data_IF_371142102849
#
_entry.id   IF_371142102849
#
_cell.length_a   1.000
_cell.length_b   1.000
_cell.length_c   1.000
_cell.angle_alpha   90.00
_cell.angle_beta   90.00
_cell.angle_gamma   90.00
#
_symmetry.space_group_name_H-M   'P 1'
#
loop_
_entity.id
_entity.type
_entity.pdbx_description
1 polymer ?
#
# COMPACT_ATOMS: atom_id res chain seq x y z
N UNK A 1 23.12 3.75 25.95
CA UNK A 1 23.63 3.13 24.90
C UNK A 1 22.19 2.89 23.85
N UNK A 2 21.96 3.10 22.48
CA UNK A 2 20.62 2.69 22.15
C UNK A 2 20.94 1.02 21.83
N UNK A 3 19.44 0.94 22.12
CA UNK A 3 19.51 -1.01 21.59
C UNK A 3 19.47 -1.30 19.94
N UNK A 4 20.15 -1.97 19.52
CA UNK A 4 20.27 -2.57 18.51
C UNK A 4 19.02 -2.56 17.86
N UNK A 5 17.34 -2.43 17.76
CA UNK A 5 16.37 -2.44 17.13
C UNK A 5 16.39 -0.70 16.75
N UNK A 6 16.97 -0.07 17.84
CA UNK A 6 17.11 1.63 17.41
C UNK A 6 17.99 2.29 16.49
N UNK A 7 19.22 1.16 16.03
CA UNK A 7 20.19 1.58 15.50
C UNK A 7 19.83 0.84 13.92
N UNK A 8 19.51 -0.45 14.01
CA UNK A 8 18.66 -0.52 12.80
C UNK A 8 17.72 0.08 11.93
N UNK A 9 16.93 1.02 12.91
CA UNK A 9 16.03 1.80 12.34
C UNK A 9 16.55 3.12 11.96
N UNK A 10 17.63 3.70 12.42
CA UNK A 10 18.60 4.70 12.04
C UNK A 10 19.55 4.50 10.75
N UNK A 11 19.57 3.49 10.60
CA UNK A 11 20.86 2.50 9.17
C UNK A 11 19.71 2.70 8.22
N UNK A 12 18.32 2.30 8.41
CA UNK A 12 17.07 2.35 7.14
C UNK A 12 16.64 3.38 7.14
N UNK A 13 16.44 4.33 7.58
CA UNK A 13 15.89 5.86 7.32
C UNK A 13 17.16 6.57 6.62
N UNK A 14 18.26 5.87 7.04
CA UNK A 14 19.42 6.59 6.69
C UNK A 14 19.58 6.67 4.95
N UNK A 15 18.68 5.76 4.48
CA UNK A 15 18.45 5.75 2.81
C UNK A 15 17.50 6.80 2.53
N UNK A 16 18.01 7.33 1.70
CA UNK A 16 17.09 8.16 0.43
C UNK A 16 15.86 7.33 -0.24
N UNK A 17 14.45 6.84 -0.13
CA UNK A 17 14.07 5.89 -0.59
C UNK A 17 12.72 6.57 -1.28
N UNK A 18 12.72 8.26 -1.58
CA UNK A 18 11.90 8.79 -1.76
C UNK A 18 10.92 8.53 -2.94
N UNK A 19 9.79 8.42 -3.03
CA UNK A 19 9.57 7.90 -4.35
C UNK A 19 8.83 9.03 -4.73
N UNK A 20 8.85 9.78 -5.81
CA UNK A 20 9.77 8.96 -7.26
C UNK A 20 11.13 10.10 -7.03
N UNK A 21 11.78 10.43 -5.90
CA UNK A 21 12.98 11.30 -6.12
C UNK A 21 13.90 10.62 -5.78
N UNK A 22 14.16 9.41 -4.23
CA UNK A 22 15.04 8.60 -4.08
C UNK A 22 15.54 7.49 -5.03
N UNK A 23 15.95 6.56 -4.81
CA UNK A 23 16.87 5.56 -4.58
C UNK A 23 16.35 4.26 -3.58
N UNK A 24 15.78 2.90 -4.11
CA UNK A 24 15.82 2.36 -3.47
C UNK A 24 16.32 1.26 -3.36
N UNK A 25 17.05 0.97 -4.65
CA UNK A 25 17.86 -0.33 -4.45
C UNK A 25 19.42 0.35 -4.07
N UNK A 26 19.81 0.90 -2.93
CA UNK A 26 20.74 0.78 -2.27
C UNK A 26 20.63 -0.03 -1.17
N UNK A 27 19.51 0.50 -0.38
CA UNK A 27 18.45 -0.44 0.60
C UNK A 27 18.38 -1.69 0.18
N UNK A 28 17.44 -1.78 -0.84
CA UNK A 28 17.50 -3.02 -1.33
C UNK A 28 18.37 -4.35 -1.31
N UNK A 29 19.65 -3.60 -1.58
CA UNK A 29 21.14 -4.53 -1.65
C UNK A 29 21.59 -4.25 -0.10
N UNK A 30 21.62 -3.71 0.10
CA UNK A 30 21.76 -4.07 2.15
C UNK A 30 21.19 -4.56 2.71
N UNK A 31 19.51 -4.92 2.09
CA UNK A 31 19.04 -5.86 3.20
C UNK A 31 19.30 -7.51 2.72
N UNK A 32 19.33 -7.31 1.21
CA UNK A 32 19.69 -8.56 0.82
C UNK A 32 21.02 -9.07 1.07
N UNK A 33 22.21 -8.35 1.32
CA UNK A 33 23.02 -8.89 2.03
C UNK A 33 22.62 -9.61 3.52
N UNK A 34 22.00 -8.61 4.47
CA UNK A 34 21.89 -8.83 6.19
C UNK A 34 20.94 -9.59 6.02
N UNK A 35 20.01 -9.96 5.03
CA UNK A 35 18.97 -11.59 5.21
C UNK A 35 19.72 -12.41 4.82
N UNK A 36 20.84 -12.96 3.94
CA UNK A 36 21.90 -13.45 3.83
C UNK A 36 22.61 -14.28 4.84
N UNK A 37 23.58 -12.96 5.59
CA UNK A 37 24.56 -13.23 6.89
C UNK A 37 23.31 -13.75 8.01
N UNK A 38 22.14 -13.52 7.44
CA UNK A 38 20.92 -14.08 9.31
C UNK A 38 20.59 -15.37 8.86
N UNK A 39 21.14 -15.90 7.59
CA UNK A 39 21.00 -17.25 7.34
C UNK A 39 19.69 -17.87 6.42
N UNK A 40 19.32 -16.69 5.36
CA UNK A 40 18.33 -17.49 4.38
C UNK A 40 18.90 -18.09 3.61
N UNK A 41 17.90 -19.09 3.13
CA UNK A 41 18.74 -20.42 2.38
C UNK A 41 19.04 -19.58 0.82
N UNK A 42 17.87 -18.52 0.09
CA UNK A 42 18.06 -17.90 -0.82
C UNK A 42 17.54 -16.68 -0.49
N UNK A 43 18.28 -15.73 -1.41
CA UNK A 43 17.55 -14.21 -1.47
C UNK A 43 18.10 -14.17 -2.82
N UNK A 44 16.67 -13.32 -3.51
CA UNK A 44 16.69 -12.27 -4.70
C UNK A 44 16.38 -11.25 -4.69
N UNK A 45 17.58 -10.44 -5.41
CA UNK A 45 17.06 -9.06 -5.94
C UNK A 45 16.60 -8.94 -7.48
N UNK A 46 15.17 -8.52 -7.10
CA UNK A 46 14.51 -8.38 -8.74
C UNK A 46 14.29 -6.90 -8.58
N UNK A 47 14.86 -6.26 -9.96
CA UNK A 47 14.53 -4.80 -10.31
C UNK A 47 13.31 -4.72 -11.18
N UNK A 48 13.11 -3.64 -10.69
CA UNK A 48 11.43 -3.40 -11.53
C UNK A 48 11.30 -1.80 -11.94
N UNK A 49 12.59 -1.57 -12.89
CA UNK A 49 13.14 -0.22 -13.30
C UNK A 49 11.45 1.14 -13.29
N UNK A 50 11.89 2.06 -12.15
CA UNK A 50 13.36 2.40 -11.67
C UNK A 50 13.21 1.78 -10.16
N UNK A 51 12.32 0.79 -9.89
CA UNK A 51 12.62 0.64 -8.39
C UNK A 51 13.05 -0.83 -8.51
N UNK A 52 13.01 -1.28 -7.02
CA UNK A 52 13.59 -2.96 -6.69
C UNK A 52 12.76 -3.54 -5.88
N UNK A 53 12.91 -4.66 -5.18
CA UNK A 53 12.67 -5.23 -4.07
C UNK A 53 13.58 -6.14 -3.94
N UNK A 54 13.87 -7.12 -2.75
CA UNK A 54 14.51 -8.49 -2.17
C UNK A 54 13.21 -8.87 -1.30
N UNK A 55 13.57 -10.63 -2.03
CA UNK A 55 12.93 -11.61 -1.54
C UNK A 55 13.91 -12.72 -0.82
N UNK A 56 13.83 -12.68 0.67
CA UNK A 56 14.45 -13.96 1.08
C UNK A 56 13.95 -15.31 1.36
N UNK A 57 14.29 -16.20 1.55
CA UNK A 57 13.51 -17.84 1.67
C UNK A 57 14.17 -18.43 2.75
N UNK A 58 13.73 -18.64 4.15
CA UNK A 58 13.96 -19.85 4.93
C UNK A 58 13.76 -21.12 5.22
N UNK A 59 14.39 -22.31 4.88
CA UNK A 59 13.63 -22.82 4.91
C UNK A 59 14.02 -23.41 2.95
N UNK A 60 14.35 -25.08 3.22
CA UNK A 60 14.54 -25.60 1.64
C UNK A 60 12.94 -25.62 1.26
N UNK A 61 11.93 -25.83 1.99
CA UNK A 61 10.51 -26.37 0.88
C UNK A 61 10.13 -24.39 0.33
N UNK A 62 9.29 -24.55 0.03
CA UNK A 62 8.53 -22.92 -0.40
C UNK A 62 7.68 -22.35 1.05
N UNK A 63 7.64 -21.41 1.34
CA UNK A 63 7.29 -20.93 2.23
C UNK A 63 5.78 -20.50 2.01
N UNK A 64 5.38 -20.90 3.57
CA UNK A 64 3.70 -20.82 3.46
C UNK A 64 3.32 -19.51 4.31
N UNK A 65 4.38 -18.42 5.08
CA UNK A 65 4.03 -17.41 5.56
C UNK A 65 4.94 -16.59 5.02
N UNK A 66 4.30 -15.48 4.36
CA UNK A 66 5.33 -13.98 4.03
C UNK A 66 5.10 -13.28 4.81
N UNK A 67 5.91 -12.61 5.18
CA UNK A 67 6.58 -11.05 5.95
C UNK A 67 6.68 -9.76 4.72
N UNK A 68 5.73 -9.08 4.81
CA UNK A 68 6.06 -7.82 3.64
C UNK A 68 5.81 -6.47 4.51
N UNK A 69 6.87 -5.69 4.06
CA UNK A 69 7.14 -4.37 4.22
C UNK A 69 7.31 -3.52 3.17
N UNK A 70 7.59 -2.55 2.56
CA UNK A 70 8.02 -1.62 1.75
C UNK A 70 9.09 -1.03 2.36
N UNK A 71 9.89 -0.58 1.20
CA UNK A 71 11.27 0.51 1.16
C UNK A 71 10.72 1.81 0.57
N UNK A 72 10.26 2.07 0.12
CA UNK A 72 10.17 3.31 -0.25
C UNK A 72 9.41 4.50 0.45
N UNK A 73 9.04 5.20 0.41
CA UNK A 73 8.57 6.67 1.17
C UNK A 73 8.19 7.63 0.38
N UNK A 74 6.91 8.63 0.96
CA UNK A 74 6.21 9.77 0.50
C UNK A 74 7.72 10.68 0.10
N UNK A 75 7.40 11.62 -0.26
CA UNK A 75 8.27 12.77 -0.96
C UNK A 75 8.24 13.48 1.15
N UNK A 76 9.03 13.98 1.56
CA UNK A 76 9.35 14.60 3.13
C UNK A 76 8.90 15.65 2.75
N UNK A 77 7.92 16.08 3.37
CA UNK A 77 6.70 17.21 3.70
C UNK A 77 7.93 18.18 4.47
N UNK A 78 7.69 19.52 3.50
CA UNK A 78 8.19 20.87 4.13
C UNK A 78 7.84 20.90 5.82
N UNK A 79 8.67 21.63 6.35
CA UNK A 79 8.56 21.80 8.15
C UNK A 79 9.05 20.45 9.02
N UNK A 80 9.50 19.56 8.56
CA UNK A 80 10.69 18.83 9.39
C UNK A 80 11.44 19.57 10.35
N UNK A 81 11.60 19.36 11.26
CA UNK A 81 12.33 20.42 12.03
C UNK A 81 13.66 19.28 12.00
N UNK A 82 14.40 18.20 11.90
CA UNK A 82 15.52 17.83 11.65
C UNK A 82 15.67 17.23 10.44
N UNK A 83 17.12 16.83 9.75
CA UNK A 83 17.07 16.18 8.19
C UNK A 83 16.45 15.18 8.27
N UNK A 84 15.04 14.88 7.33
CA UNK A 84 14.53 13.81 7.82
C UNK A 84 15.03 12.21 7.25
N UNK A 85 16.37 12.06 6.87
CA UNK A 85 16.94 11.04 6.58
C UNK A 85 18.27 10.77 7.91
N UNK A 86 17.82 11.39 9.24
CA UNK A 86 18.56 11.51 9.95
C UNK A 86 17.28 10.70 11.36
N UNK A 87 17.43 9.57 12.11
CA UNK A 87 17.15 9.61 13.06
C UNK A 87 17.47 10.37 14.55
N UNK A 88 16.14 10.96 14.98
CA UNK A 88 16.15 11.55 16.05
C UNK A 88 15.62 11.01 16.90
N UNK A 89 15.86 10.33 18.55
CA UNK A 89 15.20 10.04 19.49
C UNK A 89 14.82 11.49 20.14
N UNK A 90 13.63 11.97 20.71
CA UNK A 90 12.75 12.96 21.47
C UNK A 90 11.91 11.75 22.37
N UNK A 91 12.42 11.73 23.68
CA UNK A 91 11.42 10.80 24.43
C UNK A 91 11.63 9.80 24.06
N UNK A 92 9.98 9.22 24.37
CA UNK A 92 9.49 8.22 23.83
C UNK A 92 9.82 7.60 21.94
N UNK A 93 9.44 8.76 21.17
CA UNK A 93 9.50 8.87 19.89
C UNK A 93 10.99 9.09 18.79
N UNK A 94 10.76 8.07 17.93
CA UNK A 94 11.80 7.98 16.92
C UNK A 94 11.48 8.54 15.98
N UNK A 95 11.92 9.80 15.75
CA UNK A 95 11.19 10.45 14.25
C UNK A 95 12.22 10.72 13.52
N UNK A 96 12.00 10.48 11.98
CA UNK A 96 12.66 10.10 11.11
C UNK A 96 11.82 10.02 9.89
N UNK A 97 12.04 10.17 8.96
CA UNK A 97 11.21 9.85 7.15
C UNK A 97 11.04 7.98 6.97
N UNK A 98 9.92 7.59 7.30
CA UNK A 98 9.73 5.81 6.87
C UNK A 98 10.30 5.46 8.18
N UNK A 99 10.01 6.07 9.31
CA UNK A 99 9.74 5.70 10.62
C UNK A 99 8.62 5.18 11.36
N UNK A 100 7.59 4.91 10.85
CA UNK A 100 6.22 4.89 10.67
C UNK A 100 6.02 3.74 9.52
N UNK A 101 6.08 4.58 8.26
CA UNK A 101 5.59 3.96 7.08
C UNK A 101 6.81 3.38 6.42
N UNK A 102 7.20 2.37 6.13
CA UNK A 102 7.38 0.98 7.02
C UNK A 102 8.78 0.46 7.29
N UNK A 103 9.71 1.34 7.45
CA UNK A 103 11.02 1.14 7.93
C UNK A 103 10.95 0.84 9.45
N UNK A 104 10.51 1.45 10.10
CA UNK A 104 10.15 0.57 11.79
C UNK A 104 9.73 -0.65 11.41
N UNK A 105 8.71 -0.93 10.81
CA UNK A 105 8.56 -2.53 10.62
C UNK A 105 9.88 -3.26 9.85
N UNK A 106 10.45 -3.08 9.18
CA UNK A 106 11.88 -3.81 8.50
C UNK A 106 12.79 -3.83 9.55
N UNK A 107 12.83 -2.17 10.34
CA UNK A 107 14.04 -2.47 11.94
C UNK A 107 13.14 -3.65 12.70
N UNK A 108 12.25 -3.95 12.90
CA UNK A 108 11.73 -4.84 13.93
C UNK A 108 11.93 -6.05 13.53
N UNK A 109 11.50 -6.35 11.85
CA UNK A 109 11.59 -7.78 11.34
C UNK A 109 13.29 -8.26 11.36
N UNK A 110 14.21 -7.51 11.45
CA UNK A 110 15.82 -7.26 10.80
C UNK A 110 16.14 -7.59 12.41
N UNK A 111 15.59 -6.97 13.56
CA UNK A 111 16.00 -7.26 14.86
C UNK A 111 15.86 -8.62 15.58
N UNK A 112 14.67 -8.79 15.07
CA UNK A 112 13.89 -9.98 15.31
C UNK A 112 14.86 -10.74 14.93
N UNK A 113 15.16 -10.89 13.55
CA UNK A 113 15.34 -11.95 13.26
C UNK A 113 17.13 -12.25 13.38
N UNK A 114 17.87 -11.25 13.37
CA UNK A 114 19.03 -11.38 13.99
C UNK A 114 19.53 -11.78 15.97
N UNK A 115 17.81 -11.60 16.70
CA UNK A 115 18.13 -11.95 17.91
C UNK A 115 17.98 -13.90 17.62
N UNK A 116 17.07 -14.21 16.92
CA UNK A 116 16.69 -15.86 16.89
C UNK A 116 17.98 -15.97 15.84
N UNK A 117 18.78 -15.76 15.30
CA UNK A 117 19.90 -16.16 14.59
C UNK A 117 20.93 -16.18 15.65
N UNK A 118 21.60 -15.24 16.50
CA UNK A 118 22.16 -15.28 17.79
C UNK A 118 21.74 -15.97 18.35
N UNK A 119 20.37 -16.79 18.68
CA UNK A 119 19.98 -17.90 19.98
C UNK A 119 20.51 -19.24 18.70
N UNK A 120 20.85 -19.72 17.52
CA UNK A 120 20.55 -20.46 16.89
C UNK A 120 19.68 -20.82 16.71
N UNK A 121 18.66 -20.04 16.73
CA UNK A 121 17.51 -20.58 15.78
C UNK A 121 16.85 -20.16 14.41
N UNK A 122 17.23 -20.69 13.63
CA UNK A 122 16.94 -20.55 11.72
C UNK A 122 15.30 -20.66 11.76
N UNK A 123 14.58 -20.30 11.55
CA UNK A 123 12.82 -20.31 11.04
C UNK A 123 12.81 -20.94 9.63
N UNK A 124 12.02 -21.85 9.37
CA UNK A 124 11.52 -22.42 8.57
C UNK A 124 10.53 -22.18 7.76
N UNK A 125 10.20 -22.59 6.44
CA UNK A 125 8.70 -21.82 5.61
C UNK A 125 8.38 -20.57 5.63
N UNK A 126 9.20 -19.86 5.65
CA UNK A 126 9.16 -18.20 5.85
C UNK A 126 9.91 -17.58 4.71
N UNK A 127 9.10 -16.57 3.68
CA UNK A 127 9.32 -15.59 3.22
C UNK A 127 9.56 -14.25 3.88
N UNK A 128 10.75 -13.63 3.41
CA UNK A 128 10.55 -12.04 3.37
C UNK A 128 10.81 -11.14 2.62
N UNK A 129 9.77 -10.63 2.08
CA UNK A 129 9.53 -9.59 1.05
C UNK A 129 9.84 -7.94 1.23
N UNK A 130 10.48 -7.32 1.07
CA UNK A 130 10.64 -6.21 0.81
C UNK A 130 10.42 -5.39 -0.12
N UNK A 131 9.04 -5.14 -0.63
CA UNK A 131 9.03 -4.20 -1.92
C UNK A 131 9.36 -2.70 -2.16
N UNK A 132 9.67 -2.46 -3.08
CA UNK A 132 9.35 -0.70 -3.83
C UNK A 132 8.23 -0.57 -4.45
N UNK A 133 7.97 0.63 -4.31
CA UNK A 133 7.19 1.41 -5.22
C UNK A 133 5.74 1.07 -4.58
N UNK A 134 5.22 1.02 -3.37
CA UNK A 134 3.91 0.82 -2.72
C UNK A 134 3.17 2.48 -2.45
N UNK A 135 4.27 3.44 -2.65
CA UNK A 135 3.69 4.34 -2.61
C UNK A 135 2.78 5.06 -3.28
N UNK A 136 3.13 4.33 -4.97
CA UNK A 136 3.02 4.95 -6.00
C UNK A 136 1.66 3.78 -6.72
N UNK A 137 2.24 2.68 -7.01
CA UNK A 137 1.81 1.73 -8.13
C UNK A 137 1.86 0.52 -7.67
N UNK A 138 2.75 -0.47 -6.81
CA UNK A 138 3.13 -1.60 -6.38
C UNK A 138 3.40 -2.51 -7.29
N UNK A 139 4.24 -1.87 -8.11
CA UNK A 139 4.82 -2.60 -8.96
C UNK A 139 5.91 -3.90 -8.85
N UNK A 140 6.32 -3.65 -7.98
CA UNK A 140 7.36 -4.55 -7.01
C UNK A 140 6.49 -5.25 -6.66
N UNK A 141 5.31 -5.43 -6.02
CA UNK A 141 4.63 -6.66 -5.57
C UNK A 141 4.03 -7.31 -6.38
N UNK A 142 3.08 -6.74 -7.55
CA UNK A 142 2.86 -6.98 -8.81
C UNK A 142 3.71 -8.26 -9.00
N UNK A 143 4.99 -7.47 -9.39
CA UNK A 143 6.27 -8.37 -10.29
C UNK A 143 5.93 -9.86 -9.51
N UNK A 144 6.26 -9.70 -8.17
CA UNK A 144 6.54 -10.83 -7.20
C UNK A 144 5.28 -11.58 -7.49
N UNK A 145 4.11 -11.47 -7.66
CA UNK A 145 2.58 -12.26 -7.36
C UNK A 145 2.83 -12.63 -9.03
N UNK A 146 3.06 -12.03 -9.97
CA UNK A 146 3.11 -12.69 -11.53
C UNK A 146 3.87 -13.60 -11.76
N UNK A 147 5.08 -13.77 -10.39
CA UNK A 147 5.91 -15.09 -10.71
C UNK A 147 5.89 -15.94 -9.86
N UNK A 148 5.07 -16.98 -10.49
CA UNK A 148 5.16 -18.44 -9.48
C UNK A 148 6.28 -19.05 -8.94
N UNK A 149 7.43 -18.51 -9.69
CA UNK A 149 8.75 -19.12 -8.52
C UNK A 149 9.28 -18.02 -7.48
N UNK A 150 8.40 -17.00 -7.37
CA UNK A 150 8.81 -16.07 -6.14
C UNK A 150 7.57 -16.58 -5.00
N UNK A 151 6.11 -16.60 -5.57
CA UNK A 151 5.13 -16.57 -4.76
C UNK A 151 4.24 -17.79 -4.63
N UNK A 152 5.03 -18.69 -5.28
CA UNK A 152 4.25 -19.73 -5.27
C UNK A 152 4.35 -20.49 -4.06
N UNK A 153 2.99 -21.36 -3.05
CA UNK A 153 3.39 -21.99 -2.32
C UNK A 153 2.94 -21.15 -1.34
N UNK A 154 2.83 -19.58 -1.36
CA UNK A 154 2.51 -18.56 -0.07
C UNK A 154 1.00 -18.65 0.58
N UNK A 155 0.98 -18.96 1.40
CA UNK A 155 -0.56 -19.19 2.05
C UNK A 155 -1.35 -17.97 2.62
N UNK A 156 -0.44 -17.74 3.48
CA UNK A 156 -0.67 -16.38 4.26
C UNK A 156 0.63 -15.48 3.98
N UNK A 157 0.09 -14.14 4.55
CA UNK A 157 0.95 -12.80 4.39
C UNK A 157 0.35 -11.71 6.06
N UNK A 158 1.85 -11.29 6.53
CA UNK A 158 1.90 -9.88 7.21
C UNK A 158 1.86 -9.26 6.59
N UNK A 159 1.30 -8.27 6.50
CA UNK A 159 1.43 -6.93 5.43
C UNK A 159 2.21 -5.82 6.36
N UNK A 160 3.05 -4.93 6.75
CA UNK A 160 3.34 -4.66 7.62
C UNK A 160 3.66 -2.99 7.36
N UNK A 161 2.66 -2.52 8.06
CA UNK A 161 1.87 -1.10 7.86
C UNK A 161 1.67 -0.31 9.17
N UNK A 162 1.45 0.93 9.98
CA UNK A 162 1.18 1.47 10.72
C UNK A 162 -0.10 1.55 11.18
N UNK A 163 -0.38 0.40 12.21
CA UNK A 163 -1.60 -0.44 12.73
C UNK A 163 -1.51 -0.31 14.09
N UNK A 164 -0.29 0.71 15.09
CA UNK A 164 0.14 0.37 16.48
C UNK A 164 -0.21 -0.98 16.94
N UNK A 165 0.48 -1.54 15.78
CA UNK A 165 0.76 -3.28 16.37
C UNK A 165 -0.69 -3.85 16.77
N UNK A 166 -2.02 -3.11 16.42
CA UNK A 166 -3.04 -4.09 16.16
C UNK A 166 -3.20 -4.86 14.55
N UNK A 167 -4.36 -5.71 14.96
CA UNK A 167 -4.62 -6.18 13.53
C UNK A 167 -5.35 -5.49 12.50
N UNK A 168 -5.15 -4.99 11.14
CA UNK A 168 -5.83 -4.47 10.34
C UNK A 168 -6.09 -5.70 9.61
N UNK A 169 -7.57 -5.78 9.66
CA UNK A 169 -8.59 -6.80 8.66
C UNK A 169 -9.31 -6.55 7.65
N UNK A 170 -9.32 -4.96 7.34
CA UNK A 170 -10.21 -4.58 6.29
C UNK A 170 -9.56 -3.07 5.77
N UNK A 171 -9.95 -2.63 4.70
CA UNK A 171 -9.37 -1.54 4.14
C UNK A 171 -10.29 -1.39 2.57
N UNK A 172 -10.60 0.11 2.32
CA UNK A 172 -11.36 0.12 1.20
C UNK A 172 -10.04 0.24 -0.05
N UNK A 173 -10.50 -0.15 -1.32
CA UNK A 173 -10.29 0.14 -2.73
C UNK A 173 -9.47 1.22 -2.67
N UNK A 174 -9.11 1.93 -3.61
CA UNK A 174 -8.71 2.77 -4.73
C UNK A 174 -8.82 2.76 -6.06
N UNK A 175 -9.47 3.32 -6.85
CA UNK A 175 -10.02 3.22 -8.33
C UNK A 175 -9.50 5.06 -8.74
N UNK A 176 -9.17 5.09 -9.68
CA UNK A 176 -8.88 6.39 -10.15
C UNK A 176 -8.62 6.46 -11.84
N UNK A 177 -9.78 7.42 -12.88
CA UNK A 177 -10.10 7.68 -14.03
C UNK A 177 -10.17 8.66 -14.70
N UNK A 178 -9.58 8.49 -15.69
CA UNK A 178 -9.74 10.06 -16.51
C UNK A 178 -10.27 9.68 -17.83
N UNK A 179 -11.15 10.46 -17.88
CA UNK A 179 -12.29 11.12 -18.95
C UNK A 179 -11.67 12.02 -19.73
N UNK A 180 -11.77 11.41 -21.45
CA UNK A 180 -11.56 13.04 -22.50
C UNK A 180 -12.27 13.02 -23.47
N UNK A 181 -12.76 14.28 -23.69
CA UNK A 181 -13.52 14.69 -25.25
C UNK A 181 -12.57 15.41 -25.81
N UNK A 182 -12.78 15.32 -27.09
CA UNK A 182 -12.10 16.19 -28.23
C UNK A 182 -13.53 16.56 -29.08
N UNK A 183 -13.01 17.99 -29.64
CA UNK A 183 -14.30 18.32 -30.46
C UNK A 183 -13.24 19.62 -31.64
N UNK A 184 -13.80 19.67 -32.31
CA UNK A 184 -13.43 21.09 -33.68
C UNK A 184 -13.07 21.96 -33.01
N UNK A 185 -13.38 22.33 -31.91
CA UNK A 185 -13.43 23.88 -31.24
C UNK A 185 -14.10 24.91 -32.19
N UNK A 186 -14.07 26.33 -31.44
CA UNK A 186 -14.32 27.29 -32.53
C UNK A 186 -14.60 28.82 -32.05
N UNK A 187 -15.24 29.24 -32.85
CA UNK A 187 -15.81 30.66 -32.26
C UNK A 187 -16.78 30.87 -31.28
N UNK A 188 -17.27 31.40 -30.21
CA UNK A 188 -18.20 31.17 -29.40
C UNK A 188 -19.41 31.37 -29.72
N UNK A 189 -19.72 32.38 -31.08
CA UNK A 189 -20.93 32.76 -31.40
C UNK A 189 -21.39 31.62 -32.51
N UNK A 190 -20.55 30.17 -32.43
CA UNK A 190 -21.09 29.43 -32.96
C UNK A 190 -21.04 28.04 -31.75
N UNK A 191 -21.65 28.62 -30.53
CA UNK A 191 -21.60 27.24 -29.95
C UNK A 191 -23.36 26.77 -29.87
N UNK A 192 -24.51 27.47 -30.52
CA UNK A 192 -25.23 26.36 -30.73
C UNK A 192 -24.97 25.37 -31.40
N UNK A 193 -23.70 25.21 -32.55
CA UNK A 193 -24.12 24.34 -33.25
C UNK A 193 -22.38 23.55 -33.29
N UNK A 194 -21.90 23.79 -32.47
CA UNK A 194 -20.71 22.99 -32.11
C UNK A 194 -20.60 22.14 -31.14
N UNK A 195 -20.30 21.41 -30.50
CA UNK A 195 -19.82 20.30 -29.39
C UNK A 195 -18.92 20.97 -28.57
N UNK A 196 -19.14 21.36 -27.32
CA UNK A 196 -18.54 21.97 -25.79
C UNK A 196 -17.84 20.72 -25.41
N UNK A 197 -16.98 20.39 -25.05
CA UNK A 197 -15.94 19.29 -24.39
C UNK A 197 -16.25 19.46 -22.79
N UNK A 198 -16.02 20.70 -22.33
CA UNK A 198 -16.43 20.56 -21.03
C UNK A 198 -18.00 20.50 -20.75
N UNK A 199 -19.24 20.97 -21.50
CA UNK A 199 -20.41 20.67 -21.34
C UNK A 199 -20.68 19.60 -20.98
N UNK A 200 -19.96 18.84 -22.41
CA UNK A 200 -19.93 17.20 -22.10
C UNK A 200 -19.73 16.43 -21.01
N UNK A 201 -18.43 16.63 -20.29
CA UNK A 201 -18.02 16.60 -19.14
C UNK A 201 -18.64 16.62 -17.73
N UNK A 202 -19.00 17.92 -18.10
CA UNK A 202 -19.97 18.08 -17.17
C UNK A 202 -21.27 17.20 -16.81
N UNK A 203 -22.03 16.50 -17.89
CA UNK A 203 -22.86 15.46 -17.84
C UNK A 203 -22.33 14.23 -17.42
N UNK A 204 -21.18 13.86 -17.68
CA UNK A 204 -20.62 12.57 -17.21
C UNK A 204 -20.40 12.69 -15.82
N UNK A 205 -19.93 14.23 -15.58
CA UNK A 205 -19.46 14.11 -13.98
C UNK A 205 -20.72 14.37 -12.81
N UNK A 206 -21.73 14.71 -13.38
CA UNK A 206 -23.10 14.66 -13.06
C UNK A 206 -23.74 13.23 -12.39
N UNK A 207 -23.46 12.96 -13.88
CA UNK A 207 -23.51 11.14 -13.74
C UNK A 207 -23.36 10.19 -12.60
N UNK A 208 -22.15 10.57 -12.36
CA UNK A 208 -20.77 9.52 -11.84
C UNK A 208 -20.89 10.13 -9.97
N UNK A 209 -21.79 11.45 -10.27
CA UNK A 209 -21.85 12.11 -8.00
C UNK A 209 -23.01 11.46 -8.20
N UNK A 210 -24.01 11.29 -9.08
CA UNK A 210 -25.32 10.91 -8.88
C UNK A 210 -25.25 9.15 -8.03
N UNK A 211 -24.59 8.35 -8.88
CA UNK A 211 -24.10 7.11 -9.01
C UNK A 211 -23.68 7.29 -7.94
N UNK A 212 -22.36 7.34 -7.15
CA UNK A 212 -21.87 7.59 -6.28
C UNK A 212 -22.99 8.50 -4.80
N UNK A 213 -23.88 9.35 -4.90
CA UNK A 213 -24.73 9.36 -4.14
C UNK A 213 -25.81 8.35 -4.05
N UNK A 214 -25.97 7.82 -4.55
CA UNK A 214 -27.17 6.35 -5.02
C UNK A 214 -26.77 5.21 -3.99
N UNK A 215 -25.50 5.08 -3.78
CA UNK A 215 -24.47 4.01 -3.24
C UNK A 215 -23.73 4.80 -1.77
N UNK A 216 -24.73 5.99 -1.12
CA UNK A 216 -23.83 6.45 0.10
C UNK A 216 -23.85 5.69 1.31
N UNK A 217 -25.13 5.09 1.28
CA UNK A 217 -26.25 4.48 2.95
C UNK A 217 -25.54 2.47 2.21
N UNK A 218 -25.08 2.18 1.53
CA UNK A 218 -24.57 0.61 0.91
C UNK A 218 -23.09 0.45 1.30
N UNK A 219 -23.51 -0.75 1.67
CA UNK A 219 -22.16 -1.29 2.10
C UNK A 219 -22.09 -1.76 3.52
N UNK A 220 -20.66 -2.92 4.16
CA UNK A 220 -20.94 -2.56 5.28
C UNK A 220 -20.57 -1.94 6.14
N UNK A 221 -20.92 -2.28 7.89
CA UNK A 221 -20.64 -1.09 8.55
C UNK A 221 -19.50 -1.13 8.99
N UNK A 222 -18.79 0.53 8.83
CA UNK A 222 -17.53 1.21 8.86
C UNK A 222 -17.19 1.70 7.38
N UNK A 223 -18.01 0.98 6.30
CA UNK A 223 -17.90 1.09 4.84
C UNK A 223 -18.64 1.55 4.05
N UNK A 224 -19.69 2.15 4.62
CA UNK A 224 -20.63 3.01 3.84
C UNK A 224 -20.13 3.75 2.79
N UNK A 225 -20.85 3.78 1.42
CA UNK A 225 -20.84 4.70 0.64
C UNK A 225 -19.75 4.00 -0.74
N UNK A 226 -19.26 4.54 -1.80
CA UNK A 226 -18.76 4.50 -2.96
C UNK A 226 -17.27 5.29 -2.58
N UNK A 227 -17.38 6.80 -1.83
CA UNK A 227 -16.44 7.54 -1.64
C UNK A 227 -16.19 7.88 -3.02
N UNK A 228 -17.22 8.06 -3.86
CA UNK A 228 -17.20 9.04 -5.34
C UNK A 228 -16.38 10.16 -5.36
N UNK A 229 -15.85 10.21 -5.96
CA UNK A 229 -14.91 11.77 -6.06
C UNK A 229 -14.85 12.42 -7.34
N UNK A 230 -15.39 13.58 -7.73
CA UNK A 230 -15.30 14.67 -9.17
C UNK A 230 -13.67 14.99 -8.43
N UNK A 231 -12.68 14.81 -9.51
CA UNK A 231 -11.15 15.35 -8.32
C UNK A 231 -11.19 16.45 -9.65
N UNK A 232 -11.71 16.79 -10.66
CA UNK A 232 -11.45 17.93 -11.42
C UNK A 232 -11.89 17.80 -12.82
N UNK A 233 -13.07 18.82 -13.43
CA UNK A 233 -12.74 19.10 -14.44
C UNK A 233 -11.97 20.16 -15.04
N UNK A 234 -10.84 19.84 -16.18
CA UNK A 234 -9.96 20.62 -16.91
C UNK A 234 -10.35 21.32 -18.15
N UNK A 235 -10.50 22.44 -18.93
CA UNK A 235 -10.82 22.59 -20.09
C UNK A 235 -10.75 24.13 -20.45
N UNK A 236 -10.96 24.58 -21.78
CA UNK A 236 -10.93 26.00 -21.89
C UNK A 236 -9.84 26.81 -22.21
N UNK A 237 -9.86 27.80 -22.62
CA UNK A 237 -8.52 29.47 -22.88
C UNK A 237 -8.94 30.54 -23.18
N UNK A 238 -10.27 30.74 -23.31
CA UNK A 238 -11.17 32.01 -23.45
C UNK A 238 -12.50 31.94 -23.70
N UNK A 239 -12.87 33.21 -23.03
CA UNK A 239 -14.48 33.31 -22.61
C UNK A 239 -14.93 33.20 -24.73
N UNK A 240 -14.14 33.97 -25.93
CA UNK A 240 -14.98 33.85 -26.96
C UNK A 240 -14.83 32.43 -27.64
N UNK A 241 -13.52 31.62 -27.37
CA UNK A 241 -13.10 30.38 -27.58
C UNK A 241 -14.20 29.02 -27.08
N UNK A 242 -14.99 27.97 -28.14
CA UNK A 242 -14.93 26.82 -27.47
C UNK A 242 -14.26 25.68 -27.37
N UNK A 243 -14.05 25.32 -26.36
CA UNK A 243 -12.56 24.51 -26.45
C UNK A 243 -12.80 23.31 -27.24
N UNK A 244 -11.32 22.79 -27.80
CA UNK A 244 -11.15 21.65 -28.62
C UNK A 244 -10.68 20.30 -27.55
N UNK A 245 -10.48 20.83 -26.76
CA UNK A 245 -10.43 19.28 -25.93
C UNK A 245 -10.77 19.76 -23.81
N UNK A 246 -11.43 18.82 -23.55
CA UNK A 246 -11.53 19.34 -21.94
C UNK A 246 -11.17 17.62 -21.19
N UNK A 247 -10.78 17.39 -20.13
CA UNK A 247 -10.84 16.00 -19.28
C UNK A 247 -11.52 16.41 -17.55
N UNK A 248 -11.56 15.02 -17.85
CA UNK A 248 -12.53 14.70 -16.16
C UNK A 248 -11.70 13.63 -15.56
N UNK A 249 -11.14 13.96 -14.31
CA UNK A 249 -10.75 13.27 -13.35
C UNK A 249 -11.68 12.56 -12.24
N UNK A 250 -12.06 11.12 -12.27
CA UNK A 250 -12.42 10.65 -11.23
C UNK A 250 -11.46 9.90 -10.10
N UNK A 251 -12.34 9.66 -8.82
CA UNK A 251 -11.71 8.60 -7.92
C UNK A 251 -12.90 7.88 -7.14
N UNK A 252 -12.58 6.43 -6.84
CA UNK A 252 -13.55 6.21 -5.52
C UNK A 252 -12.92 5.41 -5.20
N UNK A 253 -13.51 5.05 -3.84
CA UNK A 253 -12.86 4.12 -2.78
C UNK A 253 -14.43 3.17 -2.44
N UNK A 254 -14.06 1.89 -3.19
CA UNK A 254 -15.20 0.68 -2.79
C UNK A 254 -14.49 0.39 -1.31
N UNK A 255 -15.90 -0.36 -0.76
CA UNK A 255 -15.83 -0.95 0.19
C UNK A 255 -15.12 -2.82 0.57
N UNK A 256 -14.58 -3.31 1.14
CA UNK A 256 -14.21 -4.18 0.72
C UNK A 256 -15.24 -5.46 0.59
N UNK A 257 -14.60 -6.25 0.10
CA UNK A 257 -16.11 -7.24 -0.87
C UNK A 257 -16.07 -6.44 -2.41
N UNK A 258 -16.22 -5.19 -2.51
CA UNK A 258 -16.65 -4.72 -3.84
C UNK A 258 -15.65 -5.02 -4.94
N UNK A 259 -16.36 -5.33 -6.10
CA UNK A 259 -15.35 -5.64 -7.33
C UNK A 259 -15.50 -4.08 -8.31
N UNK A 260 -13.81 -3.77 -7.47
CA UNK A 260 -12.87 -2.56 -7.87
C UNK A 260 -13.04 -2.89 -9.96
N UNK A 261 -12.98 -3.67 -10.66
CA UNK A 261 -13.04 -3.46 -11.91
C UNK A 261 -14.71 -3.51 -12.74
N UNK A 262 -15.52 -3.88 -12.06
CA UNK A 262 -16.88 -4.04 -12.20
C UNK A 262 -16.99 -2.46 -11.94
N UNK A 263 -17.20 -2.16 -10.85
CA UNK A 263 -17.23 -0.57 -10.62
C UNK A 263 -16.82 0.25 -11.34
N UNK A 264 -15.29 0.29 -11.56
CA UNK A 264 -14.95 0.72 -12.88
C UNK A 264 -15.78 1.02 -14.58
N UNK A 265 -15.68 -0.03 -14.77
CA UNK A 265 -16.37 -0.46 -15.78
C UNK A 265 -18.25 -0.03 -15.46
N UNK A 266 -18.70 -0.18 -14.52
CA UNK A 266 -20.02 0.73 -14.61
C UNK A 266 -20.02 2.36 -14.71
N UNK A 267 -18.85 2.53 -14.04
CA UNK A 267 -18.53 4.20 -14.18
C UNK A 267 -18.22 4.77 -15.52
N UNK A 268 -17.20 3.85 -16.54
CA UNK A 268 -17.17 4.17 -17.80
C UNK A 268 -18.47 4.08 -18.23
N UNK A 269 -19.43 3.54 -18.60
CA UNK A 269 -20.66 2.96 -19.03
C UNK A 269 -21.52 4.65 -18.82
N UNK A 270 -21.42 4.84 -17.56
CA UNK A 270 -22.35 5.95 -17.12
C UNK A 270 -21.80 7.09 -18.02
N UNK A 271 -20.74 7.49 -17.86
CA UNK A 271 -19.56 8.41 -18.18
C UNK A 271 -19.98 8.52 -19.85
N UNK A 272 -19.85 7.17 -20.60
CA UNK A 272 -19.97 6.72 -22.13
C UNK A 272 -21.78 7.56 -22.27
N UNK A 273 -22.71 7.22 -21.89
CA UNK A 273 -23.90 7.02 -22.00
C UNK A 273 -24.35 8.82 -21.55
N UNK A 274 -23.70 9.25 -20.35
CA UNK A 274 -23.90 10.84 -20.38
C UNK A 274 -23.29 11.87 -21.48
N UNK A 275 -22.34 11.10 -22.30
CA UNK A 275 -21.52 11.76 -22.94
C UNK A 275 -22.15 12.03 -24.38
N UNK A 276 -22.70 10.82 -24.46
CA UNK A 276 -23.36 10.75 -25.87
C UNK A 276 -24.06 11.99 -26.72
N UNK A 277 -23.82 11.85 -27.90
CA UNK A 277 -23.84 11.78 -29.11
C UNK A 277 -22.08 11.06 -29.26
N UNK A 278 -21.49 12.46 -28.13
CA UNK A 278 -19.66 12.26 -28.55
C UNK A 278 -19.17 10.69 -27.77
N UNK A 279 -17.60 11.04 -28.39
CA UNK A 279 -16.97 10.46 -28.33
C UNK A 279 -16.05 10.72 -26.66
N UNK A 280 -15.96 9.40 -26.20
CA UNK A 280 -15.27 9.72 -24.41
C UNK A 280 -14.73 8.58 -24.73
N UNK A 281 -13.15 9.13 -24.38
CA UNK A 281 -11.90 8.42 -24.34
C UNK A 281 -11.70 7.94 -22.45
N UNK A 282 -11.91 7.19 -22.38
CA UNK A 282 -11.44 6.57 -20.68
C UNK A 282 -10.28 5.82 -21.05
N UNK A 283 -9.46 5.81 -19.70
CA UNK A 283 -8.61 5.66 -19.20
C UNK A 283 -8.38 5.08 -17.80
N UNK A 284 -8.18 4.03 -16.90
CA UNK A 284 -8.09 3.59 -15.83
C UNK A 284 -6.63 3.75 -15.31
N UNK A 285 -6.37 4.61 -14.25
CA UNK A 285 -5.25 5.66 -13.96
C UNK A 285 -4.59 4.35 -12.51
N UNK A 286 -6.18 3.66 -11.80
CA UNK A 286 -5.88 3.70 -11.05
C UNK A 286 -6.81 2.17 -10.32
N UNK A 287 -6.79 0.90 -10.26
CA UNK A 287 -7.48 0.05 -10.04
C UNK A 287 -7.11 -1.14 -8.50
N UNK A 288 -6.57 -0.75 -7.42
CA UNK A 288 -6.23 -1.06 -6.55
C UNK A 288 -7.68 -1.91 -6.10
N UNK A 289 -7.69 -2.90 -5.76
CA UNK A 289 -9.01 -3.56 -4.72
C UNK A 289 -9.03 -3.37 -3.72
N UNK A 290 -10.41 -3.61 -3.18
CA UNK A 290 -10.59 -3.53 -1.61
C UNK A 290 -9.97 -4.91 -0.83
N UNK A 291 -9.50 -4.76 0.42
CA UNK A 291 -9.06 -5.76 1.27
C UNK A 291 -10.03 -6.11 2.50
N UNK A 292 -9.89 -7.28 3.11
CA UNK A 292 -10.75 -8.31 3.59
C UNK A 292 -10.20 -9.73 4.03
N UNK A 293 -9.23 -9.63 5.10
CA UNK A 293 -9.03 -11.41 5.53
C UNK A 293 -10.07 -12.04 5.68
N UNK A 294 -9.89 -13.64 5.64
CA UNK A 294 -10.50 -14.16 5.46
C UNK A 294 -10.23 -15.18 7.21
N UNK A 295 -9.27 -14.73 7.80
CA UNK A 295 -9.30 -15.71 9.07
C UNK A 295 -8.80 -14.25 10.11
N UNK A 296 -9.56 -13.61 10.36
CA UNK A 296 -8.67 -12.25 11.35
C UNK A 296 -8.30 -12.84 12.58
N UNK A 297 -9.59 -13.62 13.47
CA UNK A 297 -9.75 -13.94 14.72
C UNK A 297 -8.43 -14.94 15.05
N UNK A 298 -7.74 -15.94 14.01
CA UNK A 298 -7.05 -16.76 14.28
C UNK A 298 -5.30 -15.96 13.72
N UNK A 299 -5.31 -14.97 13.05
CA UNK A 299 -4.50 -14.20 12.96
C UNK A 299 -4.15 -13.49 13.94
N UNK A 300 -4.92 -12.63 14.51
CA UNK A 300 -4.96 -12.01 15.87
C UNK A 300 -4.19 -12.96 17.35
N UNK A 301 -4.74 -14.19 17.55
CA UNK A 301 -4.79 -15.19 18.22
C UNK A 301 -3.28 -15.50 18.30
N UNK A 302 -2.63 -15.68 16.84
CA UNK A 302 -1.20 -15.74 16.44
C UNK A 302 -0.23 -14.52 16.70
N UNK A 303 -0.54 -13.31 16.27
CA UNK A 303 0.47 -12.39 16.31
C UNK A 303 -0.16 -11.64 18.36
N UNK A 304 -0.87 -12.62 19.08
CA UNK A 304 -0.75 -11.77 20.15
C UNK A 304 -1.15 -10.28 19.98
N UNK A 305 -1.79 -9.70 19.25
CA UNK A 305 -1.82 -8.36 19.15
C UNK A 305 -2.61 -7.59 20.17
N UNK A 306 -2.01 -6.43 21.04
CA UNK A 306 -2.83 -5.38 21.90
C UNK A 306 -4.53 -5.32 21.84
N UNK A 307 -4.75 -5.08 20.89
CA UNK A 307 -5.98 -5.11 20.49
C UNK A 307 -6.72 -6.45 20.70
N UNK A 308 -8.22 -5.95 21.21
CA UNK A 308 -8.74 -7.13 21.83
C UNK A 308 -10.06 -7.62 20.88
N UNK A 309 -9.47 -6.86 19.67
CA UNK A 309 -10.76 -6.88 18.13
C UNK A 309 -9.81 -6.40 17.20
N UNK A 310 -9.51 -7.06 15.81
CA UNK A 310 -9.40 -6.96 14.52
C UNK A 310 -9.90 -5.30 14.20
N UNK A 311 -8.87 -4.19 13.79
CA UNK A 311 -9.45 -2.81 12.89
C UNK A 311 -9.39 -3.12 11.63
N UNK A 312 -10.40 -1.99 11.27
CA UNK A 312 -10.41 -1.35 10.12
C UNK A 312 -9.40 -0.37 9.92
N UNK A 313 -8.86 -0.42 8.55
CA UNK A 313 -7.88 0.57 8.14
C UNK A 313 -8.52 2.03 7.39
N UNK A 314 -7.97 3.08 7.33
CA UNK A 314 -8.34 4.00 6.72
C UNK A 314 -7.35 4.27 5.66
N UNK A 315 -6.64 3.53 4.78
CA UNK A 315 -5.78 3.76 3.63
C UNK A 315 -5.78 2.16 3.12
N UNK A 316 -4.85 1.94 2.07
CA UNK A 316 -4.80 0.64 1.51
C UNK A 316 -3.06 0.65 1.22
N UNK A 317 -3.15 -0.60 1.20
CA UNK A 317 -2.04 -1.62 1.52
C UNK A 317 -1.61 -2.54 0.66
N UNK A 318 -0.53 -3.45 0.56
CA UNK A 318 -0.26 -3.89 -0.75
C UNK A 318 -1.23 -5.92 0.11
N UNK A 319 -1.66 -5.89 1.08
CA UNK A 319 -2.52 -7.06 1.79
C UNK A 319 -3.88 -6.97 0.64
N UNK A 320 -3.91 -6.14 0.23
CA UNK A 320 -5.21 -6.40 -1.34
C UNK A 320 -4.42 -6.94 -2.35
N UNK A 321 -3.59 -6.65 -3.01
CA UNK A 321 -3.16 -7.80 -3.83
C UNK A 321 -2.88 -9.41 -3.62
N UNK A 322 -2.18 -9.24 -2.23
CA UNK A 322 -1.80 -10.88 -1.83
C UNK A 322 -3.24 -11.34 -1.65
N UNK A 323 -4.37 -10.87 -0.95
CA UNK A 323 -5.76 -11.17 -1.30
C UNK A 323 -6.39 -11.37 -2.60
N UNK A 324 -6.44 -11.01 -3.27
CA UNK A 324 -6.57 -11.15 -4.89
C UNK A 324 -5.73 -12.06 -5.50
N UNK A 325 -4.08 -12.32 -5.13
CA UNK A 325 -4.48 -13.71 -5.67
C UNK A 325 -4.44 -14.82 -4.65
N UNK A 326 -5.31 -15.07 -3.74
CA UNK A 326 -5.74 -16.02 -3.14
C UNK A 326 -4.31 -16.03 -1.41
N UNK A 327 -4.12 -15.23 -1.33
CA UNK A 327 -3.00 -15.27 -0.21
C UNK A 327 -4.05 -14.65 0.58
N UNK A 328 -3.98 -15.39 2.24
CA UNK A 328 -4.68 -15.08 3.42
C UNK A 328 -3.69 -14.18 3.95
N UNK A 329 -4.59 -12.51 4.41
CA UNK A 329 -3.18 -11.69 4.84
C UNK A 329 -3.50 -10.79 5.93
N UNK A 330 -3.09 -10.33 6.73
CA UNK A 330 -3.57 -9.35 7.62
C UNK A 330 -2.76 -7.83 7.54
N UNK A 331 -2.64 -7.25 8.10
CA UNK A 331 -1.64 -5.67 8.37
C UNK A 331 -1.39 -5.71 9.96
N UNK A 332 -0.32 -5.69 9.85
CA UNK A 332 0.34 -5.29 10.99
C UNK A 332 1.60 -5.09 11.08
N UNK A 333 1.55 -3.69 12.25
CA UNK A 333 3.13 -2.89 12.35
C UNK A 333 3.41 -2.10 13.27
N UNK A 334 4.26 -1.35 13.41
CA UNK A 334 4.46 -0.56 14.74
C UNK A 334 4.13 1.18 13.86
N UNK A 335 3.97 2.07 14.62
CA UNK A 335 3.42 2.89 14.58
C UNK A 335 1.81 2.75 13.69
N UNK A 336 1.76 4.24 13.80
CA UNK A 336 -0.10 4.67 13.56
C UNK A 336 -0.14 5.59 11.99
N UNK A 337 -1.17 5.56 11.12
CA UNK A 337 -1.40 6.62 9.99
C UNK A 337 -1.18 8.11 10.15
N UNK A 338 -1.45 8.21 11.36
CA UNK A 338 -1.71 9.97 11.53
C UNK A 338 -0.48 10.59 11.64
N UNK A 339 0.41 9.56 11.93
CA UNK A 339 2.06 10.55 12.06
C UNK A 339 2.70 9.71 10.92
N UNK A 340 2.30 8.93 9.84
CA UNK A 340 3.19 9.02 8.35
C UNK A 340 2.50 10.33 7.30
N UNK A 341 3.09 10.32 6.50
CA UNK A 341 3.32 11.08 5.62
C UNK A 341 2.96 12.65 6.40
N UNK A 342 3.75 12.60 7.61
CA UNK A 342 3.85 14.14 7.83
C UNK A 342 4.96 14.57 8.26
N UNK A 343 5.08 15.92 8.64
CA UNK A 343 6.01 16.46 9.24
C UNK A 343 6.52 15.92 10.42
N UNK A 344 8.10 16.03 11.11
CA UNK A 344 8.42 15.23 11.69
C UNK A 344 7.92 13.82 12.05
N UNK A 345 7.48 12.66 11.43
CA UNK A 345 7.08 11.66 11.40
C UNK A 345 8.05 10.35 12.16
N UNK A 346 6.86 9.83 13.10
CA UNK A 346 7.89 8.87 14.05
C UNK A 346 6.93 7.73 13.81
N UNK A 347 7.86 7.15 14.96
CA UNK A 347 7.33 5.60 15.50
C UNK A 347 7.78 5.75 17.61
N UNK A 348 6.76 5.46 17.94
CA UNK A 348 6.55 4.90 19.46
C UNK A 348 7.66 4.11 19.66
N UNK A 349 8.71 4.17 20.60
CA UNK A 349 9.87 2.98 20.86
C UNK A 349 9.03 1.49 21.21
N UNK A 350 8.00 2.17 22.38
CA UNK A 350 7.29 0.55 22.92
C UNK A 350 6.87 0.00 21.58
N UNK A 351 6.20 0.75 20.59
CA UNK A 351 4.85 -0.32 19.59
C UNK A 351 6.46 -0.66 18.90
N UNK A 352 7.40 -0.33 18.40
CA UNK A 352 8.58 -0.69 17.80
C UNK A 352 9.27 -1.96 18.37
N UNK A 353 9.34 -2.17 19.79
CA UNK A 353 9.66 -3.08 20.18
C UNK A 353 8.61 -4.31 20.69
N UNK A 354 7.23 -3.85 20.65
CA UNK A 354 6.14 -5.00 20.61
C UNK A 354 6.67 -5.66 18.91
N UNK A 355 6.55 -4.87 18.32
CA UNK A 355 6.54 -5.58 17.03
C UNK A 355 7.97 -6.21 16.59
N UNK A 356 8.91 -5.82 16.91
CA UNK A 356 10.17 -7.05 16.99
C UNK A 356 9.61 -8.02 18.55
N UNK A 357 9.31 -7.91 19.36
CA UNK A 357 9.11 -9.29 19.80
C UNK A 357 7.98 -9.96 19.39
N UNK A 358 7.09 -9.67 18.57
CA UNK A 358 6.07 -10.37 17.93
C UNK A 358 6.70 -10.97 16.92
N UNK A 359 7.78 -10.88 16.10
CA UNK A 359 8.28 -11.02 15.01
C UNK A 359 8.86 -12.08 15.09
N UNK A 360 9.83 -11.92 16.80
CA UNK A 360 10.76 -12.92 17.51
C UNK A 360 10.42 -13.96 17.68
N UNK A 361 8.79 -14.01 18.30
CA UNK A 361 7.91 -15.13 18.68
C UNK A 361 7.30 -16.21 17.44
N UNK A 362 7.17 -15.75 16.20
CA UNK A 362 7.08 -15.83 15.08
C UNK A 362 8.34 -16.84 14.73
N UNK A 363 9.50 -16.03 14.05
CA UNK A 363 10.56 -16.93 14.21
C UNK A 363 10.85 -17.79 15.24
N UNK A 364 10.79 -17.90 16.10
CA UNK A 364 10.89 -19.08 17.27
C UNK A 364 10.03 -20.10 16.97
N UNK A 365 9.30 -19.71 17.08
CA UNK A 365 7.61 -20.87 16.49
C UNK A 365 8.24 -21.69 15.28
N UNK A 366 8.83 -20.83 13.84
CA UNK A 366 9.52 -21.42 12.88
C UNK A 366 10.32 -22.11 12.99
N UNK A 367 11.70 -21.76 13.84
CA UNK A 367 12.78 -22.84 14.01
C UNK A 367 12.30 -24.48 14.58
N UNK A 368 11.39 -23.94 15.66
CA UNK A 368 10.88 -25.23 16.28
C UNK A 368 10.00 -26.25 15.64
N UNK A 369 9.52 -26.00 14.15
CA UNK A 369 8.42 -26.80 13.37
C UNK A 369 7.28 -26.34 13.90
N UNK A 370 6.94 -25.58 14.40
CA UNK A 370 5.59 -25.24 14.47
C UNK A 370 5.24 -23.88 13.82
N UNK A 371 4.87 -24.10 12.34
CA UNK A 371 4.32 -23.06 11.85
C UNK A 371 2.75 -23.03 12.67
N UNK A 372 1.74 -21.76 12.31
CA UNK A 372 0.34 -21.44 12.54
C UNK A 372 -0.47 -22.78 11.50
N UNK A 373 -1.03 -23.13 12.47
CA UNK A 373 -1.35 -24.58 12.46
C UNK A 373 -3.06 -23.72 10.95
N UNK A 374 -2.77 -24.53 10.41
CA UNK A 374 -3.54 -23.96 8.92
C UNK A 374 -5.21 -23.51 9.73
N UNK A 375 -5.92 -22.65 9.44
CA UNK A 375 -7.44 -22.20 10.17
C UNK A 375 -7.92 -22.94 9.24
N UNK A 376 -8.81 -24.39 9.78
CA UNK A 376 -9.17 -25.47 9.76
C UNK A 376 -10.79 -24.62 8.98
#
# INVERSE_FOLDING_TARGET
MSSSLVKRLSEWVAFDTQNPSGDERPMVAELGRELAALGADTVEIVEVEPHAMVYARFGAEPPRLLLNAHVDTVPANAGYSSAPHTLVQRGSRLVGLGAADTKGAIAAIMDALAVAHGEGRYPRGIGILFSGDEERRGTCIRRFLSDPALAGGIERAVVCEPTGCAVGARHRGIGAAEATVTSPGGHSSRADHLPNPIAILARAAVALDDFGRRQRDQGPAGFEGLCMNVAAIDGGLAFNVIPSRATLRVSLRPAPGGDMKALLAECEALARAAAAPAVLDWTVVNANPPFQTRHAGAFEAWLGARAARPVDLAFWTEAALLGEAGIDAVVFGPGRIEQAHAADEFVELAELEEARDTFLRIFRAHAEGGGPAPAS
#
